data_IF_219024668659
#
_entry.id   IF_219024668659
#
_cell.length_a   1.000
_cell.length_b   1.000
_cell.length_c   1.000
_cell.angle_alpha   90.00
_cell.angle_beta   90.00
_cell.angle_gamma   90.00
#
_symmetry.space_group_name_H-M   'P 1'
#
loop_
_entity.id
_entity.type
_entity.pdbx_description
1 polymer ?
#
# COMPACT_ATOMS: atom_id res chain seq x y z
N UNK A 1 7.18 -14.64 2.19
CA UNK A 1 7.89 -13.53 3.04
C UNK A 1 9.10 -14.45 3.80
N UNK A 2 10.28 -13.81 4.36
CA UNK A 2 10.74 -14.48 5.47
C UNK A 2 10.58 -15.11 5.80
N UNK A 3 10.93 -16.12 7.22
CA UNK A 3 9.90 -16.45 8.25
C UNK A 3 10.05 -14.72 9.77
N UNK A 4 11.59 -14.69 9.61
CA UNK A 4 11.22 -13.77 10.49
C UNK A 4 10.13 -12.41 10.76
N UNK A 5 10.15 -12.19 9.28
CA UNK A 5 9.51 -10.98 8.69
C UNK A 5 7.91 -11.13 9.05
N UNK A 6 7.22 -12.58 8.31
CA UNK A 6 6.47 -13.30 9.13
C UNK A 6 5.92 -13.65 10.40
N UNK A 7 7.04 -13.87 10.99
CA UNK A 7 6.82 -14.22 12.39
C UNK A 7 6.55 -12.73 13.35
N UNK A 8 7.14 -11.93 13.37
CA UNK A 8 7.22 -10.51 13.05
C UNK A 8 5.79 -10.50 13.22
N UNK A 9 5.27 -9.95 12.47
CA UNK A 9 4.36 -9.58 11.53
C UNK A 9 2.90 -10.37 12.36
N UNK A 10 3.02 -11.50 12.84
CA UNK A 10 1.83 -12.35 13.28
C UNK A 10 2.45 -12.08 14.73
N UNK A 11 3.04 -12.07 15.17
CA UNK A 11 3.94 -11.74 17.10
C UNK A 11 3.20 -10.26 16.82
N UNK A 12 2.48 -9.34 15.82
CA UNK A 12 2.01 -7.77 16.02
C UNK A 12 0.71 -7.71 15.98
N UNK A 13 0.42 -8.76 14.86
CA UNK A 13 -0.96 -8.52 14.87
C UNK A 13 -1.53 -10.08 15.36
N UNK A 14 -1.64 -10.52 16.37
CA UNK A 14 -2.12 -11.95 16.07
C UNK A 14 -3.42 -12.23 15.66
N UNK A 15 -4.27 -11.21 16.27
CA UNK A 15 -6.00 -11.46 16.29
C UNK A 15 -6.19 -11.08 14.50
N UNK A 16 -5.56 -10.39 13.91
CA UNK A 16 -6.13 -10.16 12.34
C UNK A 16 -5.61 -11.37 11.19
N UNK A 17 -3.95 -12.69 12.48
CA UNK A 17 -3.18 -13.35 11.68
C UNK A 17 -4.01 -14.57 12.07
N UNK A 18 -5.32 -14.50 13.12
CA UNK A 18 -5.45 -15.86 14.16
C UNK A 18 -5.75 -17.47 12.95
N UNK A 19 -6.13 -16.42 11.84
CA UNK A 19 -6.64 -18.18 11.09
C UNK A 19 -5.77 -18.80 10.51
N UNK A 20 -4.31 -18.67 10.87
CA UNK A 20 -3.11 -19.36 10.38
C UNK A 20 -3.04 -20.69 11.08
N UNK A 21 -3.55 -20.94 11.96
CA UNK A 21 -3.96 -22.21 12.50
C UNK A 21 -5.01 -23.10 12.41
N UNK A 22 -5.84 -22.32 11.39
CA UNK A 22 -7.33 -23.06 10.83
C UNK A 22 -6.65 -24.61 10.22
N UNK A 23 -7.61 -25.06 9.39
CA UNK A 23 -7.57 -25.92 8.42
C UNK A 23 -7.60 -25.54 7.13
N UNK A 24 -6.93 -25.73 6.33
CA UNK A 24 -6.70 -25.36 4.63
C UNK A 24 -8.69 -25.05 4.18
N UNK A 25 -9.20 -25.83 4.70
CA UNK A 25 -10.74 -26.01 4.42
C UNK A 25 -11.69 -24.89 4.65
N UNK A 26 -10.41 -24.23 5.73
CA UNK A 26 -11.54 -22.75 6.09
C UNK A 26 -10.83 -21.65 6.28
N UNK A 27 -9.23 -21.60 6.33
CA UNK A 27 -8.41 -20.44 5.97
C UNK A 27 -7.30 -20.65 5.31
N UNK A 28 -6.72 -19.88 4.54
CA UNK A 28 -5.50 -20.26 3.66
C UNK A 28 -4.59 -20.02 4.41
N UNK A 29 -4.24 -19.19 5.24
CA UNK A 29 -2.85 -18.33 6.05
C UNK A 29 -2.29 -19.61 6.62
N UNK A 30 -2.57 -20.94 6.40
CA UNK A 30 -1.37 -21.84 6.75
C UNK A 30 -0.13 -21.75 5.86
N UNK A 31 -0.17 -21.22 4.62
CA UNK A 31 0.22 -20.91 3.37
C UNK A 31 1.52 -19.99 3.81
N UNK A 32 0.87 -18.82 5.37
CA UNK A 32 1.76 -18.01 5.20
C UNK A 32 1.36 -16.40 4.51
N UNK A 33 2.35 -15.59 4.20
CA UNK A 33 2.52 -14.93 3.51
C UNK A 33 3.58 -14.55 2.33
N UNK A 34 2.56 -15.50 1.26
CA UNK A 34 2.85 -16.18 -0.04
C UNK A 34 3.61 -14.30 -0.96
N UNK A 35 4.28 -13.57 -0.43
CA UNK A 35 4.99 -12.11 -1.19
C UNK A 35 6.40 -12.14 -0.75
N UNK A 36 7.23 -11.22 -1.19
CA UNK A 36 8.52 -10.61 -0.87
C UNK A 36 8.46 -9.93 0.23
N UNK A 37 9.60 -9.57 0.86
CA UNK A 37 10.22 -9.00 2.14
C UNK A 37 9.77 -7.33 1.79
N UNK A 38 10.09 -6.89 0.76
CA UNK A 38 10.19 -5.45 0.49
C UNK A 38 8.21 -5.07 0.37
N UNK A 39 7.41 -6.34 0.56
CA UNK A 39 6.12 -5.85 1.17
C UNK A 39 5.54 -5.92 2.75
N UNK A 40 6.80 -6.31 3.39
CA UNK A 40 6.31 -6.35 4.81
C UNK A 40 5.53 -5.03 5.34
N UNK A 41 6.67 -3.94 4.71
CA UNK A 41 5.86 -2.30 5.25
C UNK A 41 4.49 -1.79 4.99
N UNK A 42 4.17 -2.62 3.79
CA UNK A 42 2.61 -2.32 3.15
C UNK A 42 1.25 -3.24 4.23
N UNK A 43 1.68 -4.27 4.53
CA UNK A 43 1.48 -5.51 5.40
C UNK A 43 1.51 -5.04 6.90
N UNK A 44 2.10 -4.49 6.85
CA UNK A 44 2.00 -3.56 9.01
C UNK A 44 1.24 -2.60 8.71
N UNK A 45 1.59 -1.60 7.20
CA UNK A 45 0.48 -0.49 7.45
C UNK A 45 -1.02 -1.06 7.52
N UNK A 46 -0.96 -1.50 6.51
CA UNK A 46 -2.10 -2.56 6.27
C UNK A 46 -2.81 -2.86 8.05
N UNK A 47 -2.20 -3.93 8.30
CA UNK A 47 -2.58 -4.38 9.87
C UNK A 47 -2.81 -2.76 10.88
N UNK A 48 -2.01 -2.23 10.89
CA UNK A 48 -1.98 -1.18 12.16
C UNK A 48 -3.33 -0.59 11.47
N UNK A 49 -4.03 -0.43 10.28
CA UNK A 49 -5.21 0.47 10.00
C UNK A 49 -6.51 0.00 10.24
N UNK A 50 -6.05 -1.79 9.71
CA UNK A 50 -7.61 -2.71 9.92
C UNK A 50 -7.37 -3.10 11.66
N UNK A 51 -6.85 -2.78 12.40
CA UNK A 51 -7.00 -3.71 13.84
C UNK A 51 -7.15 -2.05 14.56
N UNK A 52 -6.66 -0.72 14.38
CA UNK A 52 -7.51 0.48 15.20
C UNK A 52 -9.03 1.02 14.59
N UNK A 53 -8.97 0.49 13.26
CA UNK A 53 -10.47 0.66 12.84
C UNK A 53 -11.07 -0.05 13.71
N UNK A 54 -10.86 -1.29 13.86
CA UNK A 54 -11.57 -2.35 14.56
C UNK A 54 -11.97 -1.96 16.17
N UNK A 55 -10.75 -1.68 16.59
CA UNK A 55 -10.83 -1.28 17.93
C UNK A 55 -11.38 0.10 18.15
N UNK A 56 -11.73 0.99 17.51
CA UNK A 56 -12.61 2.38 17.32
C UNK A 56 -13.71 1.94 17.32
N UNK A 57 -14.56 0.91 16.84
CA UNK A 57 -15.81 0.41 16.52
C UNK A 57 -16.33 -0.64 17.40
N UNK A 58 -15.15 -1.18 18.65
CA UNK A 58 -15.07 -2.15 19.78
C UNK A 58 -15.59 -4.01 19.15
N UNK A 59 -14.96 -3.68 18.21
CA UNK A 59 -15.41 -4.99 17.09
C UNK A 59 -13.65 -5.86 17.30
N UNK A 60 -14.48 -7.28 16.91
CA UNK A 60 -12.99 -7.91 16.63
C UNK A 60 -12.46 -7.30 15.07
N UNK A 61 -11.03 -7.26 15.03
CA UNK A 61 -10.40 -7.07 13.36
C UNK A 61 -11.46 -8.03 12.81
N UNK A 62 -10.92 -7.97 11.37
CA UNK A 62 -11.17 -8.69 10.46
C UNK A 62 -10.21 -10.06 10.16
N UNK A 63 -10.78 -11.44 9.68
CA UNK A 63 -9.72 -11.98 9.46
C UNK A 63 -8.98 -12.16 8.04
N UNK A 64 -7.62 -12.35 8.17
CA UNK A 64 -6.57 -12.60 7.10
C UNK A 64 -7.35 -13.84 6.50
N UNK A 65 -7.60 -13.99 5.50
CA UNK A 65 -8.27 -15.17 4.56
C UNK A 65 -6.91 -16.08 3.85
N UNK A 66 -6.26 -14.70 3.24
CA UNK A 66 -5.03 -15.01 2.04
C UNK A 66 -4.22 -13.83 2.18
N UNK A 67 -3.09 -14.35 1.91
CA UNK A 67 -1.90 -12.74 1.72
C UNK A 67 -1.28 -13.62 0.67
N UNK A 68 -1.09 -12.82 -0.61
CA UNK A 68 0.01 -13.33 -1.67
C UNK A 68 0.07 -11.64 -2.83
N UNK A 69 0.76 -12.76 -3.71
CA UNK A 69 1.44 -11.96 -4.90
C UNK A 69 0.59 -12.26 -6.22
N UNK A 70 0.28 -12.05 -6.95
CA UNK A 70 -0.97 -11.92 -8.27
C UNK A 70 -0.25 -10.71 -9.06
N UNK A 71 0.42 -11.30 -10.15
CA UNK A 71 0.55 -10.29 -11.23
C UNK A 71 1.02 -8.91 -10.82
N UNK A 72 2.46 -9.22 -10.04
CA UNK A 72 3.39 -8.19 -9.70
C UNK A 72 2.43 -7.14 -8.83
N UNK A 73 1.50 -7.70 -8.03
CA UNK A 73 0.57 -6.77 -6.71
C UNK A 73 0.30 -7.69 -5.73
N UNK A 74 -0.01 -7.39 -4.65
CA UNK A 74 -0.86 -7.98 -3.34
C UNK A 74 -1.98 -7.96 -3.88
N UNK A 75 -2.17 -9.00 -3.36
CA UNK A 75 -4.03 -9.97 -2.75
C UNK A 75 -3.99 -10.15 -1.74
N UNK A 76 -4.53 -9.14 -0.49
CA UNK A 76 -5.31 -9.69 0.64
C UNK A 76 -7.09 -9.61 0.74
N UNK A 77 -6.98 -11.29 1.36
CA UNK A 77 -8.28 -11.41 1.40
C UNK A 77 -8.85 -12.10 2.97
N UNK A 78 -9.83 -11.09 3.67
CA UNK A 78 -10.07 -10.80 4.66
C UNK A 78 -11.72 -11.38 5.22
N UNK A 79 -11.69 -11.56 5.89
CA UNK A 79 -13.41 -12.17 6.28
C UNK A 79 -13.99 -10.88 7.75
N UNK A 80 -14.87 -10.25 7.65
CA UNK A 80 -15.06 -9.39 8.51
C UNK A 80 -14.89 -7.84 8.68
N UNK A 81 -14.65 -7.52 7.08
CA UNK A 81 -13.95 -6.65 6.49
C UNK A 81 -15.26 -5.51 6.50
N UNK A 82 -15.04 -4.09 6.84
CA UNK A 82 -16.46 -3.48 6.44
C UNK A 82 -15.89 -2.79 4.84
N UNK A 83 -16.78 -1.96 4.79
CA UNK A 83 -16.23 -0.31 4.09
C UNK A 83 -15.05 0.27 3.81
N UNK A 84 -14.73 0.73 4.76
CA UNK A 84 -13.49 1.30 5.24
C UNK A 84 -12.48 -0.10 5.31
N UNK A 85 -12.69 -0.90 5.63
CA UNK A 85 -11.69 -2.02 5.32
C UNK A 85 -10.85 -2.47 4.26
N UNK A 86 -12.29 -2.26 3.50
CA UNK A 86 -12.33 -2.62 2.14
C UNK A 86 -11.26 -1.55 1.26
N UNK A 87 -11.79 -0.41 1.33
CA UNK A 87 -10.68 1.05 1.10
C UNK A 87 -9.16 0.47 1.33
N UNK A 88 -9.21 0.16 2.30
CA UNK A 88 -7.42 0.13 3.17
C UNK A 88 -6.94 -0.92 2.20
N UNK A 89 -7.87 -2.02 2.22
CA UNK A 89 -7.18 -3.14 2.02
C UNK A 89 -6.51 -2.91 -0.17
N UNK A 90 -7.61 -2.08 -0.59
CA UNK A 90 -8.16 -2.04 -2.02
C UNK A 90 -6.46 -0.86 -1.99
N UNK A 91 -6.23 0.03 -0.73
CA UNK A 91 -5.13 1.37 -1.25
C UNK A 91 -4.21 0.49 -1.07
N UNK A 92 -3.97 -0.66 -0.02
CA UNK A 92 -2.57 -1.50 0.14
C UNK A 92 -2.51 -2.35 -1.46
N UNK A 93 -3.22 -2.80 -2.01
CA UNK A 93 -2.59 -3.79 -3.32
C UNK A 93 -2.14 -2.28 -4.26
N UNK A 94 -2.98 -1.24 -4.57
CA UNK A 94 -2.29 -0.49 -5.42
C UNK A 94 -0.61 0.19 -4.99
N UNK A 95 -0.68 -0.12 -3.48
CA UNK A 95 0.45 0.63 -2.91
C UNK A 95 1.35 -0.73 -3.70
N UNK A 96 1.30 -1.89 -3.36
CA UNK A 96 2.30 -2.90 -3.71
C UNK A 96 2.88 -2.78 -5.19
N UNK A 97 1.52 -2.23 -6.10
CA UNK A 97 2.56 -2.45 -7.71
C UNK A 97 3.57 -1.41 -7.64
N UNK A 98 3.26 -0.78 -6.41
CA UNK A 98 4.29 0.48 -6.86
C UNK A 98 5.58 0.85 -6.16
N UNK A 99 5.77 -0.69 -4.89
CA UNK A 99 6.97 -1.30 -4.20
C UNK A 99 7.57 -2.09 -4.71
N UNK A 100 8.82 -2.32 -4.76
CA UNK A 100 9.68 -3.57 -5.08
C UNK A 100 8.95 -4.34 -3.95
N UNK A 101 8.90 -6.05 -4.39
CA UNK A 101 8.35 -6.66 -3.77
C UNK A 101 9.60 -7.33 -2.82
N UNK A 102 10.57 -7.23 -3.51
CA UNK A 102 12.38 -7.54 -3.13
C UNK A 102 12.90 -6.37 -2.29
N UNK A 103 12.81 -5.26 -1.86
CA UNK A 103 13.80 -4.45 -1.94
C UNK A 103 13.16 -3.24 -0.88
N UNK A 104 11.63 -3.32 -1.06
CA UNK A 104 10.87 -2.17 -0.98
C UNK A 104 11.80 -0.59 -1.36
N UNK A 105 12.02 -0.63 -2.24
CA UNK A 105 12.46 0.63 -2.92
C UNK A 105 10.89 1.12 -3.88
N UNK A 106 10.96 2.21 -4.19
CA UNK A 106 10.04 2.29 -5.49
C UNK A 106 10.19 1.96 -6.83
N UNK A 107 8.88 1.00 -7.11
CA UNK A 107 9.28 -0.03 -8.02
C UNK A 107 7.96 0.03 -9.20
N UNK A 108 8.26 -0.66 -10.61
CA UNK A 108 7.31 -0.61 -11.53
C UNK A 108 6.91 -1.97 -11.98
N UNK A 109 5.87 -2.25 -12.45
CA UNK A 109 5.66 -3.11 -12.95
C UNK A 109 6.30 -3.80 -14.16
N UNK A 110 6.88 -4.88 -13.57
CA UNK A 110 7.89 -5.38 -14.86
C UNK A 110 7.18 -7.03 -15.24
N UNK A 111 8.14 -7.74 -16.45
CA UNK A 111 7.97 -8.89 -16.84
C UNK A 111 9.04 -9.45 -17.88
N UNK A 112 9.04 -10.68 -17.24
CA UNK A 112 10.05 -11.64 -18.11
C UNK A 112 9.18 -12.75 -18.55
N UNK A 113 8.65 -12.99 -19.87
CA UNK A 113 8.00 -13.81 -20.45
C UNK A 113 6.55 -13.38 -19.77
N UNK A 114 5.99 -14.67 -19.46
CA UNK A 114 4.20 -14.45 -18.77
C UNK A 114 4.65 -14.36 -17.60
N UNK A 115 5.90 -13.92 -16.69
CA UNK A 115 5.89 -14.04 -15.08
C UNK A 115 5.76 -12.05 -15.21
N UNK A 116 5.01 -11.74 -14.12
CA UNK A 116 5.02 -10.27 -13.62
C UNK A 116 5.33 -9.96 -12.49
N UNK A 117 5.76 -9.20 -12.01
CA UNK A 117 6.46 -8.69 -10.63
C UNK A 117 6.72 -7.33 -10.70
N UNK A 118 6.92 -7.09 -9.59
CA UNK A 118 6.78 -5.27 -9.10
C UNK A 118 8.35 -4.75 -8.47
N UNK A 119 8.84 -4.13 -9.61
CA UNK A 119 10.68 -4.45 -9.28
C UNK A 119 11.06 -2.85 -9.10
N UNK A 120 12.03 -2.40 -8.52
CA UNK A 120 12.64 -1.55 -8.68
C UNK A 120 13.74 -1.60 -9.81
N UNK A 121 14.32 -0.38 -10.33
CA UNK A 121 14.64 -0.63 -11.57
C UNK A 121 16.08 -2.06 -11.26
N UNK A 122 17.08 -1.01 -10.27
CA UNK A 122 17.80 -1.98 -9.53
C UNK A 122 18.08 -3.55 -9.89
N UNK A 123 17.04 -3.66 -8.81
CA UNK A 123 16.29 -5.84 -8.64
C UNK A 123 15.61 -6.18 -10.39
N UNK A 124 15.04 -5.63 -11.20
CA UNK A 124 14.49 -5.59 -12.47
C UNK A 124 15.87 -6.13 -13.58
N UNK A 125 17.26 -5.19 -13.30
CA UNK A 125 18.38 -5.44 -14.01
C UNK A 125 18.48 -6.79 -13.63
N UNK A 126 18.92 -6.70 -12.26
CA UNK A 126 19.78 -8.32 -11.75
C UNK A 126 18.66 -9.27 -11.59
N UNK A 127 17.66 -9.35 -12.19
CA UNK A 127 16.99 -10.77 -12.10
C UNK A 127 16.66 -10.65 -13.83
N UNK A 128 17.03 -10.03 -14.12
CA UNK A 128 16.76 -9.82 -16.02
C UNK A 128 15.10 -9.88 -16.38
N UNK A 129 14.68 -8.65 -15.70
CA UNK A 129 13.07 -8.81 -16.08
C UNK A 129 13.25 -7.21 -16.54
N UNK A 130 12.11 -6.85 -17.53
CA UNK A 130 12.11 -5.83 -18.26
C UNK A 130 10.58 -4.56 -17.86
N UNK A 131 10.81 -3.57 -17.23
CA UNK A 131 10.19 -2.40 -16.85
C UNK A 131 8.93 -1.89 -17.93
N UNK A 132 7.77 -2.31 -17.57
CA UNK A 132 6.40 -1.73 -19.00
C UNK A 132 6.60 -0.62 -18.69
N UNK A 133 6.85 0.00 -17.51
CA UNK A 133 6.55 1.65 -17.51
C UNK A 133 7.87 2.32 -17.32
N UNK A 134 8.87 2.06 -18.06
CA UNK A 134 10.39 2.35 -17.94
C UNK A 134 10.22 4.01 -17.89
N UNK A 135 9.20 4.91 -18.46
CA UNK A 135 9.67 6.31 -18.58
C UNK A 135 8.77 6.79 -17.32
N UNK A 136 8.00 6.24 -16.53
CA UNK A 136 7.01 6.66 -15.39
C UNK A 136 8.18 7.16 -14.17
N UNK A 137 8.27 8.51 -14.25
CA UNK A 137 8.96 8.97 -12.79
C UNK A 137 8.86 8.14 -11.74
N UNK A 138 9.92 7.90 -10.97
CA UNK A 138 10.29 6.99 -9.81
C UNK A 138 10.39 7.98 -8.60
N UNK A 139 10.41 7.78 -7.38
CA UNK A 139 10.76 9.08 -6.68
C UNK A 139 12.33 8.32 -6.17
N UNK A 140 13.29 9.19 -5.76
CA UNK A 140 12.95 10.77 -5.45
C UNK A 140 12.69 11.33 -6.23
N UNK A 141 11.35 12.22 -6.89
CA UNK A 141 11.21 13.46 -7.47
C UNK A 141 11.25 14.66 -6.58
N UNK A 142 11.43 15.88 -7.25
CA UNK A 142 11.44 17.43 -6.40
C UNK A 142 10.15 17.96 -5.90
N UNK A 143 10.42 18.20 -4.81
CA UNK A 143 8.73 18.18 -4.27
C UNK A 143 7.85 19.40 -4.99
N UNK A 144 8.54 20.40 -5.34
CA UNK A 144 7.84 21.10 -6.36
C UNK A 144 7.58 20.73 -7.62
N UNK A 145 8.09 19.38 -7.72
CA UNK A 145 7.53 18.60 -9.27
C UNK A 145 6.13 17.69 -9.23
N UNK A 146 6.34 16.96 -7.63
CA UNK A 146 5.05 16.44 -7.42
C UNK A 146 3.93 17.18 -7.39
N UNK A 147 3.74 17.88 -6.91
CA UNK A 147 2.51 18.90 -6.76
C UNK A 147 2.16 19.14 -8.47
N UNK A 148 2.93 19.10 -9.46
CA UNK A 148 2.47 19.52 -10.88
C UNK A 148 1.99 17.94 -11.80
N UNK A 149 2.84 16.94 -11.30
CA UNK A 149 2.81 15.60 -11.97
C UNK A 149 1.34 14.95 -11.57
N UNK A 150 0.72 15.32 -10.25
CA UNK A 150 0.09 15.05 -9.80
C UNK A 150 -1.41 15.46 -9.92
N UNK A 151 -1.58 16.55 -10.09
CA UNK A 151 -2.21 17.43 -10.40
C UNK A 151 -2.93 17.61 -12.07
N UNK A 152 -1.75 17.44 -12.81
CA UNK A 152 -1.77 16.98 -14.25
C UNK A 152 -2.36 15.54 -14.72
N UNK A 153 -2.03 14.68 -13.86
CA UNK A 153 -2.29 13.11 -14.11
C UNK A 153 -4.29 13.29 -13.61
N UNK A 154 -4.09 13.94 -12.74
CA UNK A 154 -5.73 13.64 -11.72
C UNK A 154 -6.32 15.04 -11.60
N UNK A 155 -6.71 15.80 -12.61
CA UNK A 155 -7.75 16.83 -12.89
C UNK A 155 -8.72 17.03 -12.25
N UNK A 156 -9.28 15.64 -12.15
CA UNK A 156 -11.02 15.74 -11.46
C UNK A 156 -11.02 15.36 -9.79
N UNK A 157 -9.38 15.07 -9.70
CA UNK A 157 -9.55 14.45 -8.21
C UNK A 157 -8.84 15.20 -7.42
N UNK A 158 -7.98 16.02 -7.68
CA UNK A 158 -6.74 16.95 -7.05
C UNK A 158 -7.05 18.50 -7.26
N UNK A 159 -7.60 19.15 -6.33
CA UNK A 159 -7.79 20.24 -6.82
C UNK A 159 -7.37 21.57 -5.64
N UNK A 160 -6.42 21.04 -5.12
CA UNK A 160 -5.92 22.26 -4.14
C UNK A 160 -4.44 21.21 -4.35
N UNK A 161 -3.71 22.17 -3.29
CA UNK A 161 -2.26 21.74 -2.62
C UNK A 161 -1.59 20.70 -2.84
N UNK A 162 -0.90 20.46 -2.92
CA UNK A 162 0.16 19.10 -2.96
C UNK A 162 1.93 19.38 -2.36
N UNK A 163 2.18 19.19 -1.29
CA UNK A 163 3.27 19.49 -0.68
C UNK A 163 3.70 18.32 -0.40
N UNK A 164 4.25 17.28 -0.92
CA UNK A 164 4.87 16.23 -0.80
C UNK A 164 6.46 15.96 -0.45
N UNK A 165 6.69 15.73 -0.05
CA UNK A 165 8.57 14.87 0.48
C UNK A 165 9.18 14.30 -0.95
N UNK A 166 9.73 13.85 -1.28
CA UNK A 166 10.43 13.28 -2.47
C UNK A 166 9.96 11.81 -2.81
N UNK A 167 10.00 11.41 -1.47
CA UNK A 167 9.87 9.68 -1.41
C UNK A 167 8.33 9.38 -1.70
N UNK A 168 7.23 10.74 -1.56
CA UNK A 168 6.01 10.30 -1.06
C UNK A 168 5.34 10.16 -2.83
N UNK A 169 5.61 10.33 -4.03
CA UNK A 169 4.78 10.80 -4.78
C UNK A 169 4.01 9.56 -5.12
N UNK A 170 4.58 8.42 -4.84
CA UNK A 170 4.01 6.85 -5.56
C UNK A 170 2.76 6.73 -4.16
N UNK A 171 2.78 7.15 -3.16
CA UNK A 171 1.48 7.32 -2.29
C UNK A 171 0.77 8.75 -2.76
N UNK A 172 0.73 9.56 -2.74
CA UNK A 172 -0.11 10.34 -3.70
C UNK A 172 -0.65 9.99 -4.99
N UNK A 173 -0.17 9.95 -5.75
CA UNK A 173 -0.36 9.09 -7.10
C UNK A 173 -1.35 7.80 -6.97
N UNK A 174 -0.84 7.11 -5.86
CA UNK A 174 -1.95 5.73 -5.35
C UNK A 174 -3.50 6.47 -5.44
N UNK A 175 -3.37 6.95 -4.19
CA UNK A 175 -4.06 7.56 -3.34
C UNK A 175 -5.16 8.30 -4.77
N UNK A 176 -4.51 9.29 -5.06
CA UNK A 176 -5.48 9.99 -6.27
C UNK A 176 -6.31 9.25 -7.50
N UNK A 177 -4.90 7.95 -7.42
CA UNK A 177 -5.62 6.79 -8.22
C UNK A 177 -6.75 6.05 -8.11
N UNK A 178 -6.58 5.67 -6.79
CA UNK A 178 -7.85 4.73 -6.13
C UNK A 178 -9.46 5.82 -5.94
N UNK A 179 -9.13 6.70 -5.44
CA UNK A 179 -10.26 7.97 -5.05
C UNK A 179 -10.58 8.34 -6.77
N UNK A 180 -10.38 8.44 -7.88
CA UNK A 180 -10.34 8.39 -8.78
C UNK A 180 -11.39 7.55 -9.62
N UNK A 181 -11.39 6.56 -8.68
CA UNK A 181 -12.49 5.26 -9.39
C UNK A 181 -13.39 4.91 -8.64
N UNK A 182 -14.44 5.07 -9.29
CA UNK A 182 -16.15 4.76 -8.29
C UNK A 182 -16.48 3.54 -8.04
N UNK A 183 -15.51 2.64 -8.71
CA UNK A 183 -15.41 0.91 -8.92
C UNK A 183 -16.87 0.23 -9.50
N UNK A 184 -17.50 -0.46 -8.67
CA UNK A 184 -18.35 -1.10 -8.29
C UNK A 184 -19.89 -0.40 -8.49
N UNK A 185 -19.65 0.58 -8.08
CA UNK A 185 -20.57 1.30 -7.47
C UNK A 185 -21.09 3.26 -7.85
N UNK A 186 -21.67 3.02 -9.26
CA UNK A 186 -21.26 4.47 -9.67
C UNK A 186 -22.32 5.54 -9.10
N UNK A 187 -22.99 5.62 -8.10
CA UNK A 187 -23.51 5.94 -6.87
C UNK A 187 -22.77 6.62 -5.80
N UNK A 188 -21.68 6.35 -5.89
CA UNK A 188 -20.66 6.40 -4.85
C UNK A 188 -20.36 8.55 -4.91
N UNK A 189 -20.17 8.93 -3.90
CA UNK A 189 -19.98 10.44 -4.26
C UNK A 189 -19.20 10.52 -4.12
N UNK A 190 -18.24 11.64 -5.48
CA UNK A 190 -16.88 12.11 -5.19
C UNK A 190 -16.24 12.45 -4.79
N UNK A 191 -14.72 12.07 -4.64
CA UNK A 191 -14.11 12.48 -3.57
C UNK A 191 -13.25 13.59 -4.11
N UNK A 192 -12.50 14.95 -3.56
CA UNK A 192 -11.82 15.91 -4.15
C UNK A 192 -10.48 15.92 -2.87
N UNK A 193 -9.73 15.41 -3.44
CA UNK A 193 -8.48 16.29 -2.49
C UNK A 193 -7.91 17.88 -2.51
N UNK A 194 -8.49 18.26 -1.66
CA UNK A 194 -8.15 19.81 -1.12
C UNK A 194 -6.79 20.15 -0.72
N UNK A 195 -6.18 19.80 0.02
CA UNK A 195 -4.69 19.43 0.22
C UNK A 195 -3.99 17.86 0.77
N UNK A 196 -3.05 17.65 -0.04
CA UNK A 196 -2.03 16.51 0.35
C UNK A 196 -0.96 17.20 0.71
N UNK A 197 -0.33 17.25 2.04
CA UNK A 197 0.90 17.33 2.60
C UNK A 197 1.52 16.93 3.23
N UNK A 198 2.88 16.78 3.77
CA UNK A 198 3.52 16.18 5.05
C UNK A 198 3.51 17.47 6.05
N UNK A 199 3.13 17.33 7.57
CA UNK A 199 2.96 17.92 8.80
C UNK A 199 3.72 17.29 9.81
N UNK A 200 4.74 17.50 10.11
CA UNK A 200 5.49 16.45 11.13
C UNK A 200 5.57 15.22 11.45
N UNK A 201 5.99 14.72 9.92
CA UNK A 201 6.48 13.67 9.89
C UNK A 201 4.94 12.85 9.06
N UNK A 202 4.01 13.40 9.13
CA UNK A 202 2.59 12.58 8.37
C UNK A 202 2.26 13.21 7.42
N UNK A 203 1.15 12.07 6.54
CA UNK A 203 0.56 12.83 5.52
C UNK A 203 -0.37 13.40 5.86
N UNK A 204 -0.91 14.49 5.96
CA UNK A 204 -2.18 14.94 6.15
C UNK A 204 -3.21 15.55 4.81
N UNK A 205 -4.40 15.02 5.07
CA UNK A 205 -5.27 15.02 3.81
C UNK A 205 -6.31 15.77 4.46
N UNK A 206 -7.02 16.48 3.22
CA UNK A 206 -7.73 17.23 3.42
C UNK A 206 -8.93 17.11 2.08
N UNK A 207 -9.62 16.73 2.36
CA UNK A 207 -10.79 16.40 1.41
C UNK A 207 -12.15 16.88 1.55
N UNK A 208 -13.06 16.84 0.54
CA UNK A 208 -14.44 17.11 0.48
C UNK A 208 -14.92 16.27 -0.35
N UNK A 209 -16.32 15.55 0.03
CA UNK A 209 -16.81 14.46 -0.15
C UNK A 209 -16.74 13.54 0.14
N UNK A 210 -16.94 12.05 -0.43
CA UNK A 210 -16.42 10.59 0.00
C UNK A 210 -17.28 10.18 0.54
N UNK A 211 -16.52 8.70 0.98
CA UNK A 211 -17.21 7.92 1.88
C UNK A 211 -16.24 6.58 2.64
N UNK A 212 -17.08 6.03 3.61
CA UNK A 212 -16.38 5.16 4.17
C UNK A 212 -14.92 4.36 3.90
N UNK A 213 -15.03 3.91 2.39
CA UNK A 213 -14.20 2.99 1.76
C UNK A 213 -12.74 4.32 1.15
N UNK A 214 -13.30 5.36 1.12
CA UNK A 214 -12.32 6.10 0.53
C UNK A 214 -11.54 6.92 1.62
N UNK A 215 -12.23 6.85 2.88
CA UNK A 215 -11.30 6.84 4.28
C UNK A 215 -10.39 5.91 4.35
N UNK A 216 -10.98 4.85 4.41
CA UNK A 216 -9.85 3.46 4.90
C UNK A 216 -9.08 3.66 3.57
N UNK A 217 -9.20 3.97 2.49
CA UNK A 217 -7.91 4.08 1.28
C UNK A 217 -6.77 5.74 1.95
N UNK A 218 -7.45 6.44 2.84
CA UNK A 218 -6.67 7.33 2.75
C UNK A 218 -5.84 7.19 4.12
N UNK A 219 -6.41 6.45 5.29
CA UNK A 219 -6.21 5.41 6.68
C UNK A 219 -5.01 4.95 5.89
N UNK A 220 -4.97 3.99 5.18
CA UNK A 220 -4.02 3.40 4.64
C UNK A 220 -2.90 4.22 3.83
N UNK A 221 -2.73 5.03 3.23
CA UNK A 221 -2.30 6.62 2.25
C UNK A 221 -1.02 6.15 3.48
N UNK A 222 -1.96 7.15 4.43
CA UNK A 222 -1.06 8.00 5.90
C UNK A 222 -0.39 6.88 6.65
N UNK A 223 -1.18 5.70 6.77
CA UNK A 223 -0.19 4.81 8.11
C UNK A 223 0.87 3.99 6.43
N UNK A 224 1.20 4.44 5.31
CA UNK A 224 2.01 3.90 4.41
C UNK A 224 3.40 4.96 4.17
N UNK A 225 3.13 6.11 4.62
CA UNK A 225 3.65 7.08 4.26
C UNK A 225 4.58 7.25 5.58
N UNK A 226 3.83 6.79 6.94
CA UNK A 226 4.78 6.62 8.07
C UNK A 226 5.91 5.05 8.08
N UNK A 227 5.73 4.47 7.33
CA UNK A 227 6.66 3.73 7.07
C UNK A 227 7.56 4.10 5.68
N UNK A 228 7.30 4.90 5.14
CA UNK A 228 8.29 5.41 4.16
C UNK A 228 9.05 6.21 4.24
N UNK A 229 10.59 6.04 3.61
CA UNK A 229 11.45 7.15 3.93
C UNK A 229 10.94 8.30 2.74
N UNK A 230 10.95 9.18 3.49
CA UNK A 230 10.11 10.64 3.15
C UNK A 230 11.17 11.26 2.02
N UNK A 231 12.75 10.64 2.01
CA UNK A 231 13.65 11.57 0.74
C UNK A 231 13.64 10.59 -0.35
N UNK A 232 13.65 9.03 -0.10
CA UNK A 232 13.94 7.79 -1.00
C UNK A 232 12.73 7.39 -1.48
N UNK A 233 11.49 7.18 -0.75
CA UNK A 233 10.53 6.67 -1.16
C UNK A 233 10.66 4.95 -0.82
N UNK A 234 11.98 4.46 -0.24
CA UNK A 234 11.55 3.00 0.44
C UNK A 234 11.46 2.92 1.57
N UNK A 235 10.56 1.35 1.15
CA UNK A 235 9.77 1.34 2.84
C UNK A 235 10.71 0.81 3.98
N UNK A 236 10.38 1.07 5.10
CA UNK A 236 11.40 1.41 6.24
C UNK A 236 11.04 -0.26 6.49
N UNK A 237 12.01 -1.38 6.68
CA UNK A 237 11.72 -2.29 6.86
C UNK A 237 12.48 -2.70 8.40
N UNK A 238 11.93 -3.88 9.26
CA UNK A 238 12.64 -3.96 10.49
C UNK A 238 14.34 -4.44 10.25
N UNK A 239 14.92 -4.40 10.80
CA UNK A 239 16.20 -4.09 10.33
C UNK A 239 16.47 -6.05 10.99
N UNK A 240 17.29 -6.99 9.84
CA UNK A 240 17.91 -8.29 10.03
C UNK A 240 18.54 -8.40 10.89
N UNK A 241 18.64 -9.87 11.73
CA UNK A 241 19.46 -10.04 12.55
C UNK A 241 21.04 -9.61 12.10
N UNK A 242 21.28 -9.86 10.97
CA UNK A 242 22.79 -9.90 10.57
C UNK A 242 23.13 -8.34 10.13
N UNK A 243 22.09 -7.42 9.87
CA UNK A 243 22.55 -6.10 9.91
C UNK A 243 22.82 -5.77 11.35
N UNK A 244 23.66 -6.23 12.53
CA UNK A 244 23.74 -5.69 14.02
C UNK A 244 25.42 -6.10 13.84
#
# INVERSE_FOLDING_TARGET
MNDLYEETLFARWPDLYRGRFEPLTVNLMAFGCECNDGWYAVLDALSWVLTTHARALDRPPPIAVQVKEKYGALRYYAHGDDEFDAGAISMAEDLSARICEISGAPGRLCTRGDWYATFSPSVAAEKRFRMLDADEPLPPVPSEEIGRILRERWPTVIDGVVELPPGWLDIGDALASRLSHKGWYPERPATRILELREIDGLLAVRMDGGDARDRGAIAMAAAMADRTDASSGRSLLPPTPDEN
#
